data_IF_449284894525
#
_entry.id   IF_449284894525
#
_cell.length_a   1.000
_cell.length_b   1.000
_cell.length_c   1.000
_cell.angle_alpha   90.00
_cell.angle_beta   90.00
_cell.angle_gamma   90.00
#
_symmetry.space_group_name_H-M   'P 1'
#
loop_
_entity.id
_entity.type
_entity.pdbx_description
1 polymer ?
#
# COMPACT_ATOMS: atom_id res chain seq x y z
N UNK A 1 17.58 -25.01 31.89
CA UNK A 1 18.64 -26.02 31.61
C UNK A 1 19.85 -25.08 31.72
N UNK A 2 21.26 -25.58 31.68
CA UNK A 2 22.22 -24.79 31.29
C UNK A 2 22.77 -24.23 29.86
N UNK A 3 23.15 -23.12 29.17
CA UNK A 3 23.24 -22.54 28.47
C UNK A 3 24.36 -23.62 27.39
N UNK A 4 24.81 -24.41 27.79
CA UNK A 4 26.09 -25.42 27.00
C UNK A 4 24.95 -26.60 26.70
N UNK A 5 23.98 -26.56 27.71
CA UNK A 5 22.68 -27.96 26.83
C UNK A 5 21.71 -27.24 26.31
N UNK A 6 21.36 -25.87 26.50
CA UNK A 6 20.31 -25.22 25.79
C UNK A 6 21.24 -24.97 24.16
N UNK A 7 22.93 -25.08 24.19
CA UNK A 7 22.98 -24.65 22.75
C UNK A 7 23.39 -26.39 21.85
N UNK A 8 23.22 -27.44 22.88
CA UNK A 8 23.07 -28.77 22.14
C UNK A 8 21.92 -28.99 21.67
N UNK A 9 21.10 -28.44 22.08
CA UNK A 9 19.46 -28.68 22.16
C UNK A 9 19.35 -28.09 20.77
N UNK A 10 19.56 -27.06 20.40
CA UNK A 10 19.64 -26.22 19.29
C UNK A 10 20.43 -26.62 17.91
N UNK A 11 21.22 -27.40 18.36
CA UNK A 11 22.56 -27.58 16.98
C UNK A 11 23.37 -27.00 17.57
N UNK A 12 23.67 -25.65 18.12
CA UNK A 12 24.45 -24.23 17.69
C UNK A 12 25.67 -24.20 18.72
N UNK A 13 26.54 -23.39 18.19
CA UNK A 13 27.97 -23.01 19.07
C UNK A 13 27.46 -22.54 20.72
N UNK A 14 27.91 -22.49 21.75
CA UNK A 14 27.52 -21.94 23.04
C UNK A 14 27.80 -20.57 22.91
N UNK A 15 28.68 -19.89 22.02
CA UNK A 15 28.92 -18.76 21.63
C UNK A 15 28.07 -17.59 20.70
N UNK A 16 27.28 -18.89 19.92
CA UNK A 16 25.69 -18.06 19.28
C UNK A 16 24.59 -18.17 20.71
N UNK A 17 24.53 -19.12 21.67
CA UNK A 17 23.50 -19.12 22.93
C UNK A 17 24.16 -17.63 23.79
N UNK A 18 25.25 -17.20 23.30
CA UNK A 18 25.34 -16.42 24.53
C UNK A 18 25.20 -14.60 23.63
N UNK A 19 25.40 -14.67 22.27
CA UNK A 19 24.71 -13.62 21.73
C UNK A 19 23.46 -13.58 21.59
N UNK A 20 22.27 -14.71 21.41
CA UNK A 20 21.13 -14.54 21.78
C UNK A 20 21.00 -13.71 23.60
N UNK A 21 21.37 -14.23 24.32
CA UNK A 21 21.44 -13.48 25.75
C UNK A 21 21.93 -12.13 25.28
N UNK A 22 23.10 -11.88 24.96
CA UNK A 22 23.31 -10.63 24.47
C UNK A 22 22.02 -9.46 23.68
N UNK A 23 21.35 -10.04 22.84
CA UNK A 23 20.19 -9.25 22.15
C UNK A 23 18.94 -9.80 22.83
N UNK A 24 18.83 -10.54 24.12
CA UNK A 24 17.76 -10.69 24.86
C UNK A 24 16.44 -11.46 24.45
N UNK A 25 17.01 -12.36 23.72
CA UNK A 25 16.03 -13.32 23.23
C UNK A 25 16.15 -15.05 23.93
N UNK A 26 16.77 -14.14 24.95
CA UNK A 26 16.44 -15.77 25.91
C UNK A 26 16.30 -15.59 27.59
N UNK A 27 15.02 -16.22 27.85
CA UNK A 27 14.66 -16.22 29.25
C UNK A 27 15.62 -16.74 30.27
N UNK A 28 15.86 -15.71 30.95
CA UNK A 28 16.64 -16.94 32.24
C UNK A 28 15.99 -16.62 33.97
N UNK A 29 15.84 -18.06 34.19
CA UNK A 29 15.87 -17.78 35.72
C UNK A 29 16.50 -18.65 36.83
N UNK A 30 17.41 -17.28 36.89
CA UNK A 30 18.67 -17.61 37.79
C UNK A 30 20.05 -17.96 37.28
N UNK A 31 20.42 -19.04 36.72
CA UNK A 31 21.48 -19.58 36.24
C UNK A 31 21.18 -20.46 35.14
N UNK A 32 19.59 -20.42 35.21
CA UNK A 32 19.32 -21.58 34.04
C UNK A 32 18.33 -21.23 32.98
N UNK A 33 18.53 -21.09 31.43
CA UNK A 33 17.70 -21.18 30.68
C UNK A 33 16.29 -21.45 30.85
N UNK A 34 15.12 -20.79 30.58
CA UNK A 34 13.80 -20.90 30.69
C UNK A 34 14.21 -21.65 29.15
N UNK A 35 13.82 -22.69 28.81
CA UNK A 35 13.56 -22.94 27.49
C UNK A 35 12.02 -22.70 26.50
N UNK A 36 11.04 -23.06 27.47
CA UNK A 36 9.81 -22.81 26.69
C UNK A 36 9.69 -21.29 27.00
N UNK A 37 10.16 -19.97 27.54
CA UNK A 37 10.03 -18.79 27.35
C UNK A 37 10.83 -18.48 26.20
N UNK A 38 12.03 -18.82 26.28
CA UNK A 38 13.47 -18.69 24.95
C UNK A 38 12.79 -18.98 24.30
N UNK A 39 12.25 -20.17 23.95
CA UNK A 39 11.98 -20.84 22.00
C UNK A 39 10.83 -19.69 21.76
N UNK A 40 10.18 -19.12 22.45
CA UNK A 40 9.09 -18.81 22.16
C UNK A 40 9.81 -17.57 21.29
N UNK A 41 10.74 -16.87 21.93
CA UNK A 41 11.46 -15.93 21.60
C UNK A 41 12.42 -15.74 20.69
N UNK A 42 12.75 -17.13 20.33
CA UNK A 42 13.64 -17.81 19.26
C UNK A 42 12.92 -17.77 18.09
N UNK A 43 11.51 -17.85 18.22
CA UNK A 43 10.51 -18.41 17.50
C UNK A 43 10.15 -16.84 16.76
N UNK A 44 10.49 -15.84 17.91
CA UNK A 44 9.33 -14.24 16.76
C UNK A 44 10.59 -14.16 16.28
N UNK A 45 11.66 -13.78 16.76
CA UNK A 45 13.10 -13.33 16.15
C UNK A 45 13.92 -14.36 15.49
N UNK A 46 14.00 -15.21 15.44
CA UNK A 46 14.95 -16.14 14.57
C UNK A 46 14.15 -16.37 13.21
N UNK A 47 14.65 -15.55 12.04
CA UNK A 47 14.38 -16.03 10.33
C UNK A 47 14.56 -18.32 10.77
N UNK A 48 13.67 -18.62 10.29
CA UNK A 48 13.99 -20.13 10.57
C UNK A 48 14.97 -20.44 9.03
N UNK A 49 16.04 -20.90 9.25
CA UNK A 49 16.97 -21.22 7.94
C UNK A 49 18.16 -20.50 8.18
N UNK A 50 17.87 -19.00 9.19
CA UNK A 50 19.27 -18.49 9.16
C UNK A 50 20.60 -19.04 9.93
N UNK A 51 21.46 -19.46 8.81
CA UNK A 51 22.73 -20.18 8.63
C UNK A 51 23.43 -19.30 10.44
N UNK A 52 24.09 -20.33 11.48
CA UNK A 52 24.94 -18.93 12.23
C UNK A 52 26.08 -18.62 11.44
N UNK A 53 25.84 -17.34 11.96
CA UNK A 53 26.98 -16.75 11.16
C UNK A 53 27.99 -16.24 12.14
N UNK A 54 28.72 -17.53 11.89
CA UNK A 54 30.51 -17.88 11.90
C UNK A 54 31.36 -17.89 11.37
N UNK A 55 30.60 -16.54 10.56
CA UNK A 55 31.69 -16.12 9.45
C UNK A 55 31.73 -14.63 9.88
N UNK A 56 33.30 -14.17 9.77
CA UNK A 56 34.10 -13.26 10.07
C UNK A 56 33.15 -12.37 9.11
N UNK A 57 32.93 -11.06 9.27
CA UNK A 57 32.25 -10.04 8.43
C UNK A 57 33.45 -9.29 7.95
N UNK A 58 33.42 -10.16 6.46
CA UNK A 58 34.15 -9.40 5.19
C UNK A 58 33.48 -8.06 5.18
N UNK A 59 33.50 -6.64 6.00
CA UNK A 59 32.63 -5.57 5.65
C UNK A 59 32.41 -5.23 4.18
N UNK A 60 31.62 -5.48 3.56
CA UNK A 60 30.51 -4.43 2.73
C UNK A 60 31.20 -3.00 2.37
N UNK A 61 32.62 -2.32 1.76
CA UNK A 61 32.59 -1.55 1.79
C UNK A 61 31.95 -0.58 0.69
N UNK A 62 30.83 -1.39 -0.08
CA UNK A 62 29.67 -0.35 -0.55
C UNK A 62 28.94 0.35 0.51
N UNK A 63 29.35 1.74 0.28
CA UNK A 63 28.64 2.49 1.03
C UNK A 63 27.01 2.90 0.23
N UNK A 64 26.01 2.53 1.48
CA UNK A 64 24.64 2.72 1.55
C UNK A 64 24.55 4.11 0.84
N UNK A 65 24.53 4.17 -1.31
CA UNK A 65 23.89 5.50 -1.66
C UNK A 65 23.26 5.92 -0.28
N UNK A 66 23.02 7.51 0.09
CA UNK A 66 22.01 8.14 0.56
C UNK A 66 20.97 8.18 -0.23
N UNK A 67 20.13 6.86 0.28
CA UNK A 67 18.60 6.63 0.00
C UNK A 67 17.36 7.77 0.88
N UNK A 68 17.24 8.59 -0.47
CA UNK A 68 15.92 9.52 -0.65
C UNK A 68 15.35 9.39 0.70
N UNK A 69 15.40 10.33 1.21
CA UNK A 69 14.29 10.84 2.54
C UNK A 69 13.36 10.17 2.97
N UNK A 70 13.18 8.83 3.78
CA UNK A 70 12.52 8.10 3.97
C UNK A 70 11.65 8.35 5.05
N UNK A 71 10.10 8.80 4.12
CA UNK A 71 8.94 8.97 5.16
C UNK A 71 9.54 8.06 6.26
N UNK A 72 9.01 8.47 7.65
CA UNK A 72 9.71 8.05 8.56
C UNK A 72 7.36 7.42 8.75
N UNK A 73 7.29 6.18 8.88
CA UNK A 73 6.40 5.60 8.93
C UNK A 73 6.06 5.53 10.14
N UNK A 74 6.79 6.36 11.56
CA UNK A 74 6.20 6.86 12.73
C UNK A 74 5.62 8.41 12.80
N UNK A 75 4.71 8.38 12.81
CA UNK A 75 4.28 10.22 13.09
C UNK A 75 5.43 10.66 14.66
N UNK A 76 5.85 12.25 13.81
CA UNK A 76 6.84 12.79 14.41
C UNK A 76 5.90 13.11 16.19
N UNK A 77 4.92 13.29 15.76
CA UNK A 77 4.31 13.40 16.88
C UNK A 77 3.71 12.48 18.05
N UNK A 78 4.33 10.86 17.53
CA UNK A 78 4.00 9.90 18.87
C UNK A 78 4.70 9.98 20.12
N UNK A 79 4.88 11.01 20.79
CA UNK A 79 5.67 10.10 22.11
C UNK A 79 5.31 8.92 22.36
N UNK A 80 6.50 8.45 22.57
CA UNK A 80 6.88 6.82 22.84
C UNK A 80 6.92 7.56 24.06
N UNK A 81 5.47 7.12 24.72
CA UNK A 81 5.44 6.95 26.56
C UNK A 81 5.59 5.60 27.05
N UNK A 82 6.32 5.42 28.33
CA UNK A 82 6.55 4.64 29.18
C UNK A 82 5.86 4.37 29.82
N UNK A 83 4.86 3.60 30.48
CA UNK A 83 3.79 3.81 31.37
C UNK A 83 4.15 3.40 32.50
N UNK A 84 3.36 4.09 33.76
CA UNK A 84 4.08 3.89 35.31
C UNK A 84 4.32 2.26 35.38
N UNK A 85 5.09 2.03 35.60
CA UNK A 85 5.66 0.60 36.14
C UNK A 85 6.38 0.04 34.75
N UNK A 86 5.75 0.57 33.59
CA UNK A 86 6.85 -0.36 32.38
C UNK A 86 8.28 -0.18 32.03
N UNK A 87 8.76 -1.40 31.64
CA UNK A 87 9.99 -1.36 31.54
C UNK A 87 10.03 -0.78 29.83
N UNK A 88 11.14 -0.59 29.52
CA UNK A 88 11.51 0.11 28.09
C UNK A 88 10.84 -1.32 26.76
N UNK A 89 11.46 -2.50 27.35
CA UNK A 89 11.23 -3.44 26.43
C UNK A 89 9.66 -3.69 26.47
N UNK A 90 8.42 -3.38 27.85
CA UNK A 90 7.47 -3.74 27.75
C UNK A 90 6.79 -2.43 26.95
N UNK A 91 7.24 -1.25 26.96
CA UNK A 91 6.49 -0.18 26.58
C UNK A 91 6.61 -0.30 24.90
N UNK A 92 7.97 -0.80 23.74
CA UNK A 92 7.79 -1.23 22.95
C UNK A 92 7.53 -2.26 22.08
N UNK A 93 7.36 -3.50 23.12
CA UNK A 93 6.08 -4.24 22.96
C UNK A 93 4.86 -4.05 22.58
N UNK A 94 4.61 -3.57 23.48
CA UNK A 94 2.90 -2.52 23.40
C UNK A 94 3.12 -1.84 22.41
N UNK A 95 3.68 -1.06 21.85
CA UNK A 95 3.70 0.31 20.74
C UNK A 95 3.74 -0.69 19.58
N UNK A 96 4.31 -1.77 19.34
CA UNK A 96 4.89 -2.92 18.08
C UNK A 96 3.52 -3.34 17.66
N UNK A 97 2.40 -4.26 19.09
CA UNK A 97 1.16 -4.23 19.25
C UNK A 97 0.38 -3.75 18.66
N UNK A 98 0.20 -2.57 19.17
CA UNK A 98 -0.66 -1.66 18.76
C UNK A 98 -1.02 -1.01 17.32
N UNK A 99 0.80 -1.01 17.02
CA UNK A 99 1.01 -0.66 15.20
C UNK A 99 0.82 -2.14 14.40
N UNK A 100 -0.12 -3.44 15.14
CA UNK A 100 -0.18 -4.44 14.26
C UNK A 100 0.93 -5.46 13.96
N UNK A 101 1.87 -5.01 14.40
CA UNK A 101 3.15 -5.92 14.39
C UNK A 101 3.20 -7.12 15.15
N UNK A 102 1.57 -7.81 14.98
CA UNK A 102 2.00 -9.17 16.15
C UNK A 102 2.61 -10.57 15.25
N UNK A 103 2.40 -10.31 14.06
CA UNK A 103 3.14 -11.36 13.05
C UNK A 103 4.55 -11.53 13.01
N UNK A 104 5.09 -12.78 13.06
CA UNK A 104 6.33 -13.12 12.98
C UNK A 104 7.20 -12.79 11.79
N UNK A 105 8.40 -13.07 12.00
CA UNK A 105 9.54 -12.02 11.04
C UNK A 105 9.18 -12.93 9.81
N UNK A 106 8.64 -13.94 9.38
CA UNK A 106 8.92 -14.94 8.21
C UNK A 106 7.68 -14.28 7.50
N UNK A 107 6.63 -14.48 8.66
CA UNK A 107 5.31 -14.29 8.16
C UNK A 107 4.90 -12.58 7.38
N UNK A 108 5.97 -11.52 8.47
CA UNK A 108 5.98 -10.29 8.36
C UNK A 108 6.41 -10.25 6.13
N UNK A 109 7.42 -10.61 6.16
CA UNK A 109 8.14 -10.86 4.99
C UNK A 109 7.13 -11.78 3.56
N UNK A 110 6.81 -12.64 4.17
CA UNK A 110 6.04 -13.31 2.82
C UNK A 110 4.94 -12.41 2.76
N UNK A 111 4.35 -11.43 3.44
CA UNK A 111 3.14 -10.61 3.48
C UNK A 111 3.52 -9.11 2.66
N UNK A 112 4.91 -8.54 3.15
CA UNK A 112 5.60 -7.86 1.92
C UNK A 112 5.71 -8.20 0.72
N UNK A 113 6.15 -9.19 0.63
CA UNK A 113 6.43 -10.16 -0.84
C UNK A 113 5.63 -10.20 -1.77
N UNK A 114 4.51 -10.75 -1.34
CA UNK A 114 2.94 -10.81 -1.67
C UNK A 114 2.64 -9.20 -2.21
N UNK A 115 2.75 -8.27 -1.38
CA UNK A 115 2.21 -6.63 -1.88
C UNK A 115 2.58 -6.43 -2.74
N UNK A 116 4.11 -6.46 -2.59
CA UNK A 116 5.49 -6.06 -3.58
C UNK A 116 5.01 -6.49 -5.30
N UNK A 117 4.59 -7.75 -5.12
CA UNK A 117 4.02 -8.18 -6.23
C UNK A 117 2.78 -8.06 -7.00
N UNK A 118 1.71 -7.99 -5.98
CA UNK A 118 0.59 -7.48 -6.25
C UNK A 118 0.64 -5.86 -7.02
N UNK A 119 1.46 -4.71 -6.12
CA UNK A 119 1.79 -3.46 -6.58
C UNK A 119 2.33 -3.65 -8.23
N UNK A 120 3.51 -3.94 -8.33
CA UNK A 120 4.14 -4.75 -9.60
C UNK A 120 3.33 -4.97 -10.74
N UNK A 121 2.46 -5.86 -9.88
CA UNK A 121 1.65 -6.41 -11.17
C UNK A 121 0.37 -5.41 -11.81
N UNK A 122 -0.23 -4.51 -10.55
CA UNK A 122 -0.69 -3.05 -10.67
C UNK A 122 -0.25 -2.66 -11.94
N UNK A 123 0.56 -2.03 -11.53
CA UNK A 123 1.76 -1.41 -12.06
C UNK A 123 2.08 -1.59 -13.72
N UNK A 124 2.22 -2.88 -14.28
CA UNK A 124 2.29 -3.19 -15.14
C UNK A 124 0.94 -3.44 -16.00
N UNK A 125 -0.10 -3.74 -15.24
CA UNK A 125 -1.37 -3.64 -15.96
C UNK A 125 -2.14 -2.41 -16.07
N UNK A 126 -1.58 -1.05 -15.72
CA UNK A 126 -1.50 0.04 -15.91
C UNK A 126 -0.81 0.97 -17.35
N UNK A 127 0.55 0.02 -16.75
CA UNK A 127 1.79 0.29 -18.48
C UNK A 127 1.03 -0.20 -19.59
N UNK A 128 0.28 -1.25 -19.59
CA UNK A 128 0.07 -2.22 -20.37
C UNK A 128 -1.41 -1.62 -21.09
N UNK A 129 -2.00 -0.84 -20.16
CA UNK A 129 -3.40 -0.08 -20.28
C UNK A 129 -4.30 -1.11 -19.83
N UNK A 130 -4.14 -2.11 -19.65
CA UNK A 130 -5.28 -3.04 -19.35
C UNK A 130 -6.05 -2.63 -18.39
N UNK A 131 -5.93 -1.60 -17.18
CA UNK A 131 -6.77 -0.80 -16.46
C UNK A 131 -6.05 0.43 -16.22
N UNK A 132 -7.34 1.25 -15.94
CA UNK A 132 -7.30 3.04 -15.68
C UNK A 132 -8.07 3.44 -14.41
N UNK A 133 -7.62 4.45 -13.59
CA UNK A 133 -8.41 4.66 -12.35
C UNK A 133 -10.10 5.45 -12.63
N UNK A 134 -10.57 4.54 -11.89
CA UNK A 134 -11.99 5.01 -12.52
C UNK A 134 -12.46 6.20 -11.85
N UNK A 135 -11.30 6.64 -11.22
CA UNK A 135 -11.57 8.24 -10.84
C UNK A 135 -11.44 8.86 -12.09
N UNK A 136 -10.41 8.67 -12.79
CA UNK A 136 -10.30 9.45 -14.08
C UNK A 136 -11.14 9.22 -15.04
N UNK A 137 -11.78 7.96 -15.19
CA UNK A 137 -12.67 7.59 -16.60
C UNK A 137 -14.04 8.56 -15.78
N UNK A 138 -14.70 8.55 -14.72
CA UNK A 138 -15.68 9.26 -14.15
C UNK A 138 -15.55 10.63 -14.71
N UNK A 139 -14.45 11.09 -14.33
CA UNK A 139 -14.19 12.41 -14.17
C UNK A 139 -14.35 12.89 -16.37
N UNK A 140 -13.96 12.16 -17.06
CA UNK A 140 -13.66 12.50 -18.00
C UNK A 140 -15.34 12.37 -18.57
N UNK A 141 -16.19 11.45 -18.05
CA UNK A 141 -17.17 11.18 -18.87
C UNK A 141 -18.23 12.01 -17.87
N UNK A 142 -17.99 12.86 -16.55
CA UNK A 142 -18.66 14.05 -16.03
C UNK A 142 -18.68 15.14 -16.90
N UNK A 143 -17.50 15.51 -17.41
CA UNK A 143 -17.09 16.50 -18.31
C UNK A 143 -17.97 16.69 -19.65
N UNK A 144 -17.85 15.15 -20.40
CA UNK A 144 -18.72 15.17 -21.40
C UNK A 144 -20.34 15.30 -21.25
N UNK A 145 -20.52 14.97 -19.97
CA UNK A 145 -22.51 15.17 -20.23
C UNK A 145 -22.21 16.42 -19.78
N UNK A 146 -21.27 17.19 -18.90
CA UNK A 146 -21.85 18.13 -18.21
C UNK A 146 -21.52 19.08 -19.91
N UNK A 147 -21.29 19.27 -20.64
CA UNK A 147 -21.15 19.65 -21.85
C UNK A 147 -22.43 19.35 -22.53
N UNK A 148 -22.93 17.86 -23.15
CA UNK A 148 -24.26 18.27 -23.38
C UNK A 148 -25.66 18.50 -22.50
N UNK A 149 -25.15 18.87 -21.25
CA UNK A 149 -26.31 19.14 -20.66
C UNK A 149 -26.06 20.82 -20.62
N UNK A 150 -24.74 21.65 -20.75
CA UNK A 150 -25.09 22.99 -21.11
C UNK A 150 -25.81 23.14 -22.53
N UNK A 151 -25.72 22.45 -23.67
CA UNK A 151 -25.82 22.47 -24.98
C UNK A 151 -27.28 22.14 -24.73
N UNK A 152 -28.07 21.00 -24.44
CA UNK A 152 -29.34 20.92 -24.85
C UNK A 152 -30.03 21.78 -24.08
N UNK A 153 -29.92 23.23 -22.92
CA UNK A 153 -30.20 23.85 -22.03
C UNK A 153 -30.18 24.90 -22.74
N UNK A 154 -29.05 25.30 -23.94
CA UNK A 154 -29.13 26.61 -24.64
C UNK A 154 -29.90 26.52 -25.57
N UNK A 155 -30.26 25.21 -26.44
CA UNK A 155 -31.28 24.91 -27.37
C UNK A 155 -32.46 26.17 -27.16
N UNK A 156 -33.18 26.15 -26.20
CA UNK A 156 -34.70 26.90 -26.38
C UNK A 156 -34.00 28.35 -26.70
N UNK A 157 -32.87 29.18 -25.87
CA UNK A 157 -32.84 30.41 -26.39
C UNK A 157 -32.11 30.89 -27.86
N UNK A 158 -31.35 29.70 -28.21
CA UNK A 158 -30.60 29.95 -29.63
C UNK A 158 -31.61 29.42 -30.95
N UNK A 159 -32.00 28.81 -30.49
CA UNK A 159 -33.35 28.24 -31.59
C UNK A 159 -34.93 28.79 -31.55
N UNK A 160 -35.52 29.64 -30.48
CA UNK A 160 -36.71 30.32 -30.11
C UNK A 160 -36.76 31.08 -31.72
N UNK A 161 -36.29 32.43 -31.86
CA UNK A 161 -36.53 33.05 -32.88
C UNK A 161 -36.71 32.24 -34.57
N UNK A 162 -36.00 30.96 -34.46
CA UNK A 162 -36.53 30.42 -35.99
C UNK A 162 -37.33 29.60 -35.29
N UNK A 163 -37.90 29.17 -34.56
CA UNK A 163 -38.48 28.57 -34.43
C UNK A 163 -40.30 29.27 -34.56
N UNK A 164 -40.15 30.12 -33.73
CA UNK A 164 -41.32 30.96 -33.57
C UNK A 164 -42.16 31.44 -34.91
N UNK A 165 -40.81 31.03 -36.24
CA UNK A 165 -41.37 31.45 -37.75
C UNK A 165 -42.22 30.08 -38.09
N UNK A 166 -41.80 29.07 -37.96
CA UNK A 166 -42.48 28.01 -38.23
C UNK A 166 -44.07 27.46 -38.05
N UNK A 167 -44.82 27.60 -39.37
CA UNK A 167 -46.54 27.47 -39.20
C UNK A 167 -46.80 26.24 -39.07
N UNK A 168 -46.42 25.11 -38.90
CA UNK A 168 -47.11 23.79 -38.90
C UNK A 168 -46.46 22.78 -37.55
N UNK A 169 -47.03 22.33 -37.02
CA UNK A 169 -46.23 21.41 -35.83
C UNK A 169 -45.44 21.00 -36.28
N UNK A 170 -45.58 19.64 -37.40
CA UNK A 170 -44.27 18.67 -37.78
C UNK A 170 -42.64 19.78 -38.50
N UNK A 171 -42.89 20.87 -38.41
CA UNK A 171 -41.87 21.68 -39.30
C UNK A 171 -41.05 22.18 -37.75
N UNK A 172 -42.13 22.50 -36.82
CA UNK A 172 -41.54 22.61 -35.11
C UNK A 172 -41.01 21.33 -34.48
N UNK A 173 -41.06 20.03 -34.61
CA UNK A 173 -40.81 18.95 -34.31
C UNK A 173 -39.95 18.29 -35.04
N UNK A 174 -39.72 18.65 -36.61
CA UNK A 174 -38.46 18.31 -37.40
C UNK A 174 -37.70 19.13 -36.90
N UNK A 175 -37.53 20.26 -36.65
CA UNK A 175 -36.63 21.61 -36.11
C UNK A 175 -35.90 21.12 -34.90
N UNK A 176 -37.00 21.11 -34.00
CA UNK A 176 -36.23 21.11 -32.65
C UNK A 176 -35.65 19.43 -32.77
N UNK A 177 -36.26 18.34 -33.09
CA UNK A 177 -35.91 16.77 -33.23
C UNK A 177 -33.75 16.66 -34.30
N UNK A 178 -34.30 17.46 -35.49
CA UNK A 178 -32.89 17.72 -35.86
C UNK A 178 -31.65 18.69 -34.74
N UNK A 179 -32.40 19.26 -34.08
CA UNK A 179 -30.97 20.25 -33.14
C UNK A 179 -30.72 19.50 -32.24
N UNK A 180 -31.38 18.75 -31.48
CA UNK A 180 -31.27 17.99 -30.44
C UNK A 180 -30.55 16.46 -31.56
N UNK A 181 -30.20 15.98 -32.24
CA UNK A 181 -29.77 14.95 -32.99
C UNK A 181 -28.32 15.66 -33.09
N UNK A 182 -28.46 16.71 -33.95
CA UNK A 182 -26.94 17.44 -33.96
C UNK A 182 -26.07 17.90 -32.32
N UNK A 183 -26.71 18.28 -31.48
CA UNK A 183 -26.37 18.57 -30.30
C UNK A 183 -26.08 17.06 -29.63
N UNK A 184 -26.32 15.94 -29.56
CA UNK A 184 -26.39 15.15 -29.31
C UNK A 184 -24.89 14.06 -30.52
N UNK A 185 -24.92 14.15 -31.63
CA UNK A 185 -24.06 13.80 -32.54
C UNK A 185 -22.48 14.82 -32.34
N UNK A 186 -22.82 15.64 -31.82
CA UNK A 186 -21.43 16.34 -31.21
C UNK A 186 -20.44 15.97 -30.78
N UNK A 187 -21.17 15.15 -29.23
CA UNK A 187 -20.33 13.91 -28.62
C UNK A 187 -19.72 13.01 -29.22
N UNK A 188 -20.59 12.04 -29.91
CA UNK A 188 -19.76 11.15 -30.56
C UNK A 188 -18.61 11.46 -31.64
N UNK A 189 -18.53 12.72 -32.35
CA UNK A 189 -17.19 12.91 -33.27
C UNK A 189 -15.90 13.92 -31.82
N UNK A 190 -16.23 14.41 -30.98
CA UNK A 190 -14.99 14.49 -30.24
C UNK A 190 -14.37 12.85 -29.73
N UNK A 191 -14.89 11.67 -29.96
CA UNK A 191 -14.31 10.87 -29.63
C UNK A 191 -13.28 10.48 -30.90
N UNK A 192 -13.61 10.69 -31.62
CA UNK A 192 -12.99 9.92 -33.10
C UNK A 192 -11.37 10.90 -33.00
N UNK A 193 -11.81 12.33 -32.73
CA UNK A 193 -10.25 12.99 -32.79
C UNK A 193 -9.73 12.68 -32.00
N UNK A 194 -9.69 12.38 -30.76
CA UNK A 194 -8.85 12.13 -29.49
C UNK A 194 -7.88 10.79 -30.03
N UNK A 195 -8.07 9.91 -30.82
CA UNK A 195 -7.80 8.75 -31.15
C UNK A 195 -6.36 8.98 -32.19
N UNK A 196 -5.98 9.77 -32.68
CA UNK A 196 -4.91 10.52 -33.77
C UNK A 196 -3.84 10.91 -32.54
#
# INVERSE_FOLDING_TARGET
MKQSEFAALHGVSRKTVTKWKERGWLVFAGDQVDVEASNALLKKYRVAGADSVTQAAQGNSQGNKPARARRAVTPKDAEVTIGDGETAGQAAERILLALGADMDMDEAKRVKENYLALQAQLEYDQAAGLVVAVADVSQAVAEEYAKVRTRLLAIPSEHAPRIQRLRTVQEVQDALHSVIVEALEELTRDGEQRTA
#
